data_IF_604099336393
#
_entry.id   IF_604099336393
#
_cell.length_a   1.000
_cell.length_b   1.000
_cell.length_c   1.000
_cell.angle_alpha   90.00
_cell.angle_beta   90.00
_cell.angle_gamma   90.00
#
_symmetry.space_group_name_H-M   'P 1'
#
loop_
_entity.id
_entity.type
_entity.pdbx_description
1 polymer ?
#
# COMPACT_ATOMS: atom_id res chain seq x y z
N UNK A 1 10.03 -18.20 30.70
CA UNK A 1 9.38 -17.04 31.61
C UNK A 1 10.03 -16.22 30.68
N UNK A 2 9.23 -15.76 29.83
CA UNK A 2 9.51 -14.66 28.94
C UNK A 2 9.13 -13.50 29.12
N UNK A 3 9.99 -12.89 30.19
CA UNK A 3 9.84 -11.00 30.44
C UNK A 3 9.79 -10.57 29.57
N UNK A 4 8.48 -10.28 29.00
CA UNK A 4 8.34 -9.34 27.71
C UNK A 4 8.08 -7.45 28.85
N UNK A 5 9.20 -7.13 28.03
CA UNK A 5 9.16 -5.32 28.77
C UNK A 5 7.56 -5.09 28.81
N UNK A 6 7.11 -4.55 29.69
CA UNK A 6 5.63 -3.80 29.49
C UNK A 6 5.51 -3.04 28.11
N UNK A 7 5.08 -3.68 27.40
CA UNK A 7 4.78 -2.40 26.49
C UNK A 7 3.63 -1.90 26.68
N UNK A 8 4.16 -0.20 26.69
CA UNK A 8 3.25 1.18 26.90
C UNK A 8 1.88 0.82 26.14
N UNK A 9 1.26 -0.18 25.16
CA UNK A 9 0.14 -0.19 24.29
C UNK A 9 -0.14 0.48 23.62
N UNK A 10 -0.90 0.52 22.80
CA UNK A 10 -1.09 1.76 21.59
C UNK A 10 -1.56 3.50 22.67
N UNK A 11 -0.55 4.66 22.10
CA UNK A 11 -0.70 5.45 22.97
C UNK A 11 -1.78 6.41 22.22
N UNK A 12 -2.84 7.05 23.64
CA UNK A 12 -3.74 7.88 23.21
C UNK A 12 -3.67 9.27 22.43
N UNK A 13 -3.44 8.89 21.26
CA UNK A 13 -3.30 10.37 20.14
C UNK A 13 -4.69 10.28 19.20
N UNK A 14 -5.24 11.30 19.18
CA UNK A 14 -6.42 11.81 18.75
C UNK A 14 -6.49 11.61 17.43
N UNK A 15 -4.52 12.09 16.47
CA UNK A 15 -5.26 11.86 14.97
C UNK A 15 -4.36 10.58 14.36
N UNK A 16 -5.03 9.49 13.61
CA UNK A 16 -4.61 8.34 13.49
C UNK A 16 -3.31 8.32 12.30
N UNK A 17 -3.37 9.86 11.70
CA UNK A 17 -2.56 9.76 10.63
C UNK A 17 -0.75 10.24 11.71
N UNK A 18 -0.86 10.93 12.74
CA UNK A 18 0.42 11.30 13.81
C UNK A 18 0.59 9.89 13.95
N UNK A 19 -0.32 9.08 14.35
CA UNK A 19 -0.27 7.24 15.55
C UNK A 19 0.65 6.87 14.21
N UNK A 20 0.28 6.83 12.90
CA UNK A 20 1.17 5.77 11.43
C UNK A 20 1.87 6.33 11.68
N UNK A 21 2.60 7.63 11.45
CA UNK A 21 3.87 8.53 11.55
C UNK A 21 4.96 8.14 12.56
N UNK A 22 4.48 8.22 13.26
CA UNK A 22 5.17 7.42 14.59
C UNK A 22 5.50 5.80 14.40
N UNK A 23 4.48 4.86 14.66
CA UNK A 23 4.36 3.69 13.80
C UNK A 23 5.46 3.38 13.26
N UNK A 24 5.26 4.06 11.64
CA UNK A 24 6.13 3.64 10.43
C UNK A 24 7.14 4.64 10.39
N UNK A 25 7.75 5.62 11.44
CA UNK A 25 9.04 5.94 11.48
C UNK A 25 10.02 4.88 11.94
N UNK A 26 9.03 3.96 13.62
CA UNK A 26 9.68 3.23 13.92
C UNK A 26 10.19 1.59 13.35
N UNK A 27 9.42 1.40 12.52
CA UNK A 27 9.07 0.65 11.48
C UNK A 27 10.79 0.50 10.63
N UNK A 28 10.43 2.41 9.72
CA UNK A 28 11.73 1.61 8.97
C UNK A 28 12.99 1.53 9.53
N UNK A 29 12.91 1.86 10.81
CA UNK A 29 13.92 1.42 11.84
C UNK A 29 14.54 0.02 12.28
N UNK A 30 13.54 -0.38 12.16
CA UNK A 30 13.74 -1.93 13.01
C UNK A 30 13.57 -3.00 12.16
N UNK A 31 12.30 -2.80 10.82
CA UNK A 31 12.43 -3.79 9.62
C UNK A 31 13.40 -4.10 8.78
N UNK A 32 13.82 -5.73 8.65
CA UNK A 32 14.99 -5.54 7.86
C UNK A 32 15.02 -5.30 6.34
N UNK A 33 13.73 -5.32 5.68
CA UNK A 33 13.44 -4.77 4.38
C UNK A 33 11.71 -4.64 4.48
N UNK A 34 11.68 -3.98 3.29
CA UNK A 34 10.36 -2.75 2.50
C UNK A 34 9.28 -2.65 4.26
N UNK A 35 9.56 -1.87 5.47
CA UNK A 35 8.85 -0.98 6.33
C UNK A 35 7.50 -0.42 5.60
N UNK A 36 7.43 -0.31 3.95
CA UNK A 36 6.40 0.36 3.58
C UNK A 36 5.44 -0.72 2.37
N UNK A 37 5.87 -1.74 2.62
CA UNK A 37 5.04 -3.32 2.45
C UNK A 37 4.10 -3.53 2.85
N UNK A 38 2.79 -3.45 2.25
CA UNK A 38 1.44 -3.78 2.77
C UNK A 38 0.61 -4.84 1.77
N UNK A 39 -0.25 -5.56 2.58
CA UNK A 39 -1.01 -6.43 2.30
C UNK A 39 -2.35 -5.48 1.56
N UNK A 40 -2.82 -5.61 -0.04
CA UNK A 40 -3.37 -4.91 -0.26
C UNK A 40 -4.74 -6.27 -1.02
N UNK A 41 -6.02 -5.97 -0.10
CA UNK A 41 -7.21 -6.71 -0.39
C UNK A 41 -8.37 -5.55 -0.98
N UNK A 42 -8.62 -6.58 -2.22
CA UNK A 42 -9.63 -5.83 -3.24
C UNK A 42 -10.66 -6.59 -3.77
N UNK A 43 -11.89 -6.57 -4.31
CA UNK A 43 -13.03 -7.49 -4.20
C UNK A 43 -13.61 -7.10 -5.62
N UNK A 44 -13.68 -8.23 -6.19
CA UNK A 44 -14.71 -8.28 -7.66
C UNK A 44 -16.38 -7.97 -7.40
N UNK A 45 -17.07 -7.32 -8.24
CA UNK A 45 -18.31 -6.73 -8.15
C UNK A 45 -19.59 -7.77 -7.16
N UNK A 46 -19.12 -8.92 -7.55
CA UNK A 46 -19.69 -10.32 -7.30
C UNK A 46 -19.52 -11.35 -5.81
N UNK A 47 -18.06 -10.39 -5.38
CA UNK A 47 -17.66 -10.64 -3.75
C UNK A 47 -16.86 -10.56 -3.69
N UNK A 48 -15.99 -11.29 -4.70
CA UNK A 48 -14.67 -12.30 -4.60
C UNK A 48 -13.41 -11.42 -4.20
N UNK A 49 -13.26 -11.79 -2.63
CA UNK A 49 -11.60 -11.07 -2.76
C UNK A 49 -10.72 -11.89 -3.04
N UNK A 50 -9.76 -10.99 -3.18
CA UNK A 50 -8.43 -11.08 -3.43
C UNK A 50 -7.52 -10.53 -2.79
N UNK A 51 -6.29 -10.73 -2.75
CA UNK A 51 -4.75 -9.85 -1.79
C UNK A 51 -3.71 -10.30 -2.82
N UNK A 52 -2.85 -9.22 -2.69
CA UNK A 52 -0.96 -9.35 -2.82
C UNK A 52 -0.51 -7.76 -2.18
N UNK A 53 1.27 -7.99 -2.44
CA UNK A 53 1.85 -7.18 -1.63
C UNK A 53 2.12 -5.73 -2.67
N UNK A 54 1.52 -4.83 -2.15
CA UNK A 54 1.81 -3.42 -2.50
C UNK A 54 3.07 -2.89 -1.85
N UNK A 55 3.74 -1.68 -2.61
CA UNK A 55 4.28 -0.66 -1.88
C UNK A 55 3.30 1.03 -1.13
N UNK A 56 3.72 1.19 -0.06
CA UNK A 56 3.03 2.36 0.26
C UNK A 56 4.22 3.66 -0.46
N UNK A 57 3.82 4.66 -1.09
CA UNK A 57 4.69 5.62 -1.58
C UNK A 57 4.39 6.67 -1.22
N UNK A 58 3.35 6.94 -0.64
CA UNK A 58 2.97 8.10 -0.20
C UNK A 58 1.92 8.28 0.93
N UNK A 59 1.62 9.13 1.37
CA UNK A 59 0.73 9.17 2.41
C UNK A 59 0.87 10.67 2.94
N UNK A 60 -0.71 11.34 3.41
CA UNK A 60 -0.96 12.48 3.82
C UNK A 60 -2.53 12.76 4.29
N UNK A 61 -2.89 13.72 4.63
CA UNK A 61 -4.14 13.71 5.13
C UNK A 61 -5.36 13.50 4.10
N UNK A 62 -4.95 13.21 2.84
CA UNK A 62 -5.81 12.42 1.28
C UNK A 62 -5.91 11.44 1.55
N UNK A 63 -5.09 10.88 2.31
CA UNK A 63 -5.17 9.19 2.19
C UNK A 63 -3.39 8.33 1.79
N UNK A 64 -3.47 7.00 1.57
CA UNK A 64 -2.43 6.22 1.40
C UNK A 64 -2.58 6.00 0.11
N UNK A 65 -1.35 6.23 -0.74
CA UNK A 65 -1.02 6.09 -2.33
C UNK A 65 -0.15 5.12 -2.90
N UNK A 66 -0.31 3.92 -3.69
CA UNK A 66 0.36 3.05 -4.51
C UNK A 66 0.53 3.30 -5.66
N UNK A 67 0.96 2.76 -6.79
CA UNK A 67 1.29 2.53 -8.07
C UNK A 67 1.54 1.09 -8.53
N UNK A 68 0.44 1.13 -9.59
CA UNK A 68 0.10 -0.41 -10.09
C UNK A 68 -0.16 -0.03 -11.83
N UNK A 69 -0.18 -1.07 -12.49
CA UNK A 69 -0.95 -1.34 -13.67
C UNK A 69 -2.36 -1.14 -13.38
N UNK A 70 -3.13 -0.29 -13.90
CA UNK A 70 -4.34 -0.46 -14.22
C UNK A 70 -5.27 -1.54 -14.85
N UNK A 71 -4.72 -2.19 -15.66
CA UNK A 71 -5.29 -3.53 -16.34
C UNK A 71 -4.56 -4.46 -15.48
N UNK A 72 -3.73 -4.21 -14.75
CA UNK A 72 -3.74 -5.69 -13.71
C UNK A 72 -5.04 -5.99 -13.31
N UNK A 73 -4.91 -7.53 -12.73
CA UNK A 73 -6.30 -8.09 -11.94
C UNK A 73 -6.78 -7.00 -10.58
N UNK A 74 -5.81 -6.58 -10.19
CA UNK A 74 -6.58 -5.57 -8.42
C UNK A 74 -6.60 -4.01 -9.06
N UNK A 75 -6.33 -3.55 -10.46
CA UNK A 75 -6.78 -2.41 -11.26
C UNK A 75 -7.98 -2.69 -11.60
N UNK A 76 -8.59 -3.31 -12.33
CA UNK A 76 -10.05 -3.90 -12.93
C UNK A 76 -10.97 -4.46 -11.74
N UNK A 77 -10.42 -5.24 -10.62
CA UNK A 77 -11.22 -4.94 -9.79
C UNK A 77 -11.20 -3.33 -8.46
N UNK A 78 -10.27 -2.56 -8.32
CA UNK A 78 -10.17 -1.18 -8.16
C UNK A 78 -11.40 -0.51 -8.89
N UNK A 79 -11.33 -0.70 -10.35
CA UNK A 79 -12.24 0.22 -11.46
C UNK A 79 -13.74 0.08 -11.05
N UNK A 80 -13.58 -1.48 -10.96
CA UNK A 80 -15.55 -2.20 -11.04
C UNK A 80 -16.02 -2.08 -9.16
N UNK A 81 -14.87 -1.90 -8.53
CA UNK A 81 -15.07 -2.10 -7.02
C UNK A 81 -14.09 -0.84 -5.96
N UNK A 82 -14.56 0.35 -5.81
CA UNK A 82 -13.37 1.05 -5.63
C UNK A 82 -13.73 1.76 -3.88
N UNK A 83 -12.95 0.10 -3.58
CA UNK A 83 -13.16 0.02 -2.13
C UNK A 83 -12.06 -0.81 -1.68
N UNK A 84 -10.87 -0.83 -0.72
CA UNK A 84 -9.84 -1.88 -0.92
C UNK A 84 -9.41 -1.40 0.96
N UNK A 85 -9.01 -2.59 1.63
CA UNK A 85 -7.99 -2.53 2.74
C UNK A 85 -6.73 -3.03 2.85
N UNK A 86 -5.92 -2.27 3.22
CA UNK A 86 -4.49 -2.30 3.45
C UNK A 86 -4.12 -2.89 4.65
N UNK A 87 -3.18 -3.68 4.61
CA UNK A 87 -2.84 -4.05 6.13
C UNK A 87 -0.80 -3.91 6.21
N UNK A 88 -0.58 -3.34 6.87
CA UNK A 88 1.03 -3.22 7.44
C UNK A 88 1.34 -4.35 8.25
N UNK A 89 2.12 -4.93 8.40
CA UNK A 89 2.57 -5.97 9.30
C UNK A 89 4.09 -5.72 9.69
N UNK A 90 4.67 -4.97 10.94
CA UNK A 90 5.70 -4.84 11.33
C UNK A 90 6.05 -6.08 12.37
N UNK A 91 6.67 -7.04 12.03
CA UNK A 91 7.09 -8.32 12.68
C UNK A 91 8.07 -8.10 13.72
N UNK A 92 9.12 -7.00 14.05
CA UNK A 92 10.09 -6.71 14.59
C UNK A 92 9.15 -5.98 15.63
N UNK A 93 8.37 -5.39 15.27
CA UNK A 93 7.32 -4.48 16.35
C UNK A 93 6.43 -5.21 17.14
N UNK A 94 6.03 -6.02 16.44
CA UNK A 94 4.50 -6.60 16.54
C UNK A 94 3.54 -6.32 16.27
N UNK A 95 3.44 -5.36 15.33
CA UNK A 95 2.30 -4.60 15.18
C UNK A 95 1.75 -4.72 13.90
N UNK A 96 0.51 -4.12 13.99
CA UNK A 96 -0.41 -4.13 12.56
C UNK A 96 -1.31 -3.33 12.62
N UNK A 97 -1.47 -2.46 11.05
CA UNK A 97 -2.23 -1.02 10.81
C UNK A 97 -3.04 -1.86 9.72
N UNK A 98 -4.25 -1.66 9.81
CA UNK A 98 -5.40 -1.95 8.99
C UNK A 98 -5.83 -0.72 8.13
N UNK A 99 -5.95 -0.23 6.72
CA UNK A 99 -6.56 1.02 6.61
C UNK A 99 -7.47 0.98 5.57
N UNK A 100 -8.70 1.36 5.56
CA UNK A 100 -10.33 1.03 5.11
C UNK A 100 -10.74 2.07 4.58
N UNK A 101 -11.19 2.13 3.34
CA UNK A 101 -11.98 3.25 2.63
C UNK A 101 -12.06 2.85 0.96
N UNK A 102 -13.10 4.30 0.55
CA UNK A 102 -12.78 3.76 -0.98
C UNK A 102 -11.41 4.28 -1.66
N UNK A 103 -11.44 3.95 -2.79
CA UNK A 103 -9.90 4.01 -3.61
C UNK A 103 -10.48 5.45 -4.64
N UNK A 104 -9.44 5.90 -5.11
CA UNK A 104 -9.94 6.95 -6.47
C UNK A 104 -8.30 6.98 -7.39
N UNK A 105 -8.19 7.05 -8.20
CA UNK A 105 -6.58 7.57 -8.87
C UNK A 105 -5.74 8.99 -8.47
N UNK A 106 -4.90 8.75 -8.53
CA UNK A 106 -4.22 9.65 -8.10
C UNK A 106 -4.30 11.10 -9.17
N UNK A 107 -3.52 11.46 -9.37
CA UNK A 107 -3.59 12.99 -10.85
C UNK A 107 -2.86 12.54 -11.43
N UNK A 108 -2.71 12.74 -12.72
CA UNK A 108 -1.51 12.67 -14.14
C UNK A 108 -0.47 12.99 -13.25
N UNK A 109 -0.07 14.28 -12.83
CA UNK A 109 1.25 14.87 -12.51
C UNK A 109 1.61 14.20 -11.29
N UNK A 110 0.86 13.56 -10.34
CA UNK A 110 1.18 12.99 -9.27
C UNK A 110 1.79 11.69 -9.93
N UNK A 111 1.24 10.65 -10.78
CA UNK A 111 2.12 9.60 -11.83
C UNK A 111 3.05 10.05 -12.68
N UNK A 112 3.20 11.07 -13.01
CA UNK A 112 4.35 11.96 -13.84
C UNK A 112 5.25 11.63 -12.99
N UNK A 113 4.98 12.70 -12.03
CA UNK A 113 6.44 12.98 -11.18
C UNK A 113 7.23 11.43 -10.47
N UNK A 114 5.94 10.35 -9.79
CA UNK A 114 6.45 9.41 -8.77
C UNK A 114 7.18 8.33 -10.69
N UNK A 115 6.27 8.13 -11.51
CA UNK A 115 7.07 7.30 -12.69
C UNK A 115 8.35 7.86 -13.13
N UNK A 116 8.52 9.10 -13.05
CA UNK A 116 9.84 9.83 -13.76
C UNK A 116 11.22 9.81 -12.68
N UNK A 117 10.60 9.61 -11.31
CA UNK A 117 11.13 9.41 -9.87
C UNK A 117 11.93 7.55 -10.11
N UNK A 118 11.43 6.71 -10.55
CA UNK A 118 11.75 5.83 -10.76
C UNK A 118 13.08 5.10 -11.19
N UNK A 119 14.15 4.26 -11.19
CA UNK A 119 14.91 3.52 -11.90
C UNK A 119 14.78 3.08 -13.07
N UNK A 120 15.46 3.30 -14.64
CA UNK A 120 15.24 3.18 -16.04
C UNK A 120 14.75 2.23 -15.87
N UNK A 121 15.27 1.09 -15.44
CA UNK A 121 14.94 -0.03 -15.82
C UNK A 121 13.43 -0.46 -14.87
N UNK A 122 13.26 -0.30 -14.01
CA UNK A 122 11.71 -0.16 -13.64
C UNK A 122 10.84 0.71 -14.19
N UNK A 123 11.15 1.34 -15.00
CA UNK A 123 10.34 2.36 -15.62
C UNK A 123 9.94 1.44 -17.43
N UNK A 124 10.63 0.77 -17.69
CA UNK A 124 11.12 -0.03 -18.99
C UNK A 124 10.31 -1.17 -18.84
N UNK A 125 10.68 -1.84 -17.10
CA UNK A 125 9.98 -3.25 -16.72
C UNK A 125 8.21 -2.59 -16.51
N UNK A 126 8.04 -1.33 -16.09
CA UNK A 126 6.70 -1.33 -16.17
C UNK A 126 5.84 -1.29 -17.39
N UNK A 127 6.50 -0.48 -18.63
CA UNK A 127 6.15 -0.30 -20.06
C UNK A 127 5.72 -1.07 -21.11
N UNK A 128 6.91 -2.45 -20.56
CA UNK A 128 6.88 -4.09 -21.36
C UNK A 128 6.26 -4.81 -20.63
N UNK A 129 5.68 -4.37 -19.67
CA UNK A 129 4.89 -5.65 -18.66
C UNK A 129 2.93 -5.23 -18.98
N UNK A 130 2.28 -6.36 -19.44
CA UNK A 130 1.13 -7.04 -19.48
C UNK A 130 0.37 -7.36 -17.88
N UNK A 131 0.73 -6.40 -16.82
CA UNK A 131 0.38 -7.11 -15.44
C UNK A 131 -0.51 -7.95 -15.28
N UNK A 132 -0.50 -9.41 -15.18
CA UNK A 132 -1.97 -10.44 -14.32
C UNK A 132 -2.29 -11.35 -15.77
N UNK A 133 -1.51 -10.72 -17.23
CA UNK A 133 -2.04 -11.65 -18.29
C UNK A 133 -1.07 -12.91 -18.42
N UNK A 134 -1.60 -13.91 -19.14
CA UNK A 134 -0.62 -14.98 -19.17
C UNK A 134 0.80 -14.26 -19.81
N UNK A 135 1.85 -15.22 -19.21
CA UNK A 135 3.31 -14.62 -19.73
C UNK A 135 3.76 -15.72 -20.86
N UNK A 136 4.05 -16.15 -21.89
CA UNK A 136 4.41 -17.33 -22.72
C UNK A 136 6.24 -17.47 -21.91
N UNK A 137 6.74 -16.88 -21.76
CA UNK A 137 7.83 -17.12 -20.97
C UNK A 137 8.57 -15.96 -20.71
N UNK A 138 9.41 -16.29 -19.58
CA UNK A 138 10.32 -14.91 -18.71
C UNK A 138 10.98 -14.05 -20.44
N UNK A 139 11.82 -14.82 -20.85
CA UNK A 139 12.42 -14.30 -21.99
C UNK A 139 11.55 -13.40 -23.38
N UNK A 140 10.48 -13.61 -22.90
CA UNK A 140 9.82 -12.63 -24.14
C UNK A 140 9.42 -11.40 -23.14
N UNK A 141 9.30 -11.00 -21.60
CA UNK A 141 9.78 -10.42 -21.23
C UNK A 141 10.68 -9.33 -21.57
N UNK A 142 12.01 -10.57 -21.18
CA UNK A 142 13.02 -9.48 -21.15
C UNK A 142 13.08 -8.97 -22.23
N UNK A 143 12.71 -9.43 -23.61
CA UNK A 143 12.87 -9.00 -25.09
C UNK A 143 12.06 -8.21 -25.01
N UNK A 144 10.52 -7.82 -24.90
CA UNK A 144 10.22 -6.28 -24.66
C UNK A 144 10.94 -5.33 -24.31
N UNK A 145 11.16 -5.81 -22.63
CA UNK A 145 12.44 -4.39 -22.07
C UNK A 145 13.89 -4.15 -23.03
N UNK A 146 14.27 -4.84 -23.78
CA UNK A 146 15.25 -4.67 -25.04
C UNK A 146 15.08 -3.78 -25.71
N UNK A 147 13.72 -4.37 -26.38
CA UNK A 147 13.01 -3.69 -27.30
C UNK A 147 12.58 -2.15 -26.83
N UNK A 148 12.03 -1.60 -25.49
CA UNK A 148 11.74 -0.39 -25.85
C UNK A 148 13.22 -0.19 -24.95
N UNK A 149 13.98 -0.34 -24.15
CA UNK A 149 15.28 -0.02 -24.26
C UNK A 149 16.07 0.50 -25.09
N UNK A 150 15.82 -0.29 -26.20
CA UNK A 150 16.86 0.74 -27.94
C UNK A 150 15.60 1.65 -28.37
N UNK A 151 14.62 1.53 -27.91
CA UNK A 151 13.27 2.69 -28.34
C UNK A 151 13.74 3.73 -27.87
N UNK A 152 14.23 3.74 -26.60
CA UNK A 152 14.67 4.77 -25.60
C UNK A 152 15.76 5.17 -25.42
N UNK A 153 16.77 5.09 -26.27
CA UNK A 153 18.10 5.29 -25.11
C UNK A 153 18.93 6.26 -24.84
N UNK A 154 17.62 7.46 -24.46
CA UNK A 154 18.22 7.99 -22.76
C UNK A 154 17.40 7.96 -22.01
N UNK A 155 17.16 9.40 -21.01
CA UNK A 155 16.64 8.90 -19.70
C UNK A 155 14.71 8.86 -20.11
N UNK A 156 14.38 9.33 -20.41
CA UNK A 156 12.96 10.33 -20.96
C UNK A 156 12.21 8.66 -21.41
N UNK A 157 11.71 8.28 -20.81
CA UNK A 157 10.39 6.93 -20.70
C UNK A 157 9.31 7.55 -20.73
N UNK A 158 8.06 7.71 -21.38
CA UNK A 158 7.19 8.09 -21.63
C UNK A 158 6.35 6.97 -20.22
N UNK A 159 5.53 7.73 -19.90
CA UNK A 159 4.63 6.79 -18.75
C UNK A 159 3.71 6.30 -19.44
N UNK A 160 3.44 4.89 -19.56
CA UNK A 160 2.23 4.04 -20.46
C UNK A 160 1.10 4.29 -19.83
N UNK A 161 0.08 4.69 -20.36
CA UNK A 161 -1.40 4.77 -19.92
C UNK A 161 -1.82 4.23 -19.21
N UNK A 162 -1.36 2.67 -18.70
CA UNK A 162 -2.48 1.53 -18.07
C UNK A 162 -1.29 1.97 -16.91
N UNK A 163 -0.12 2.87 -16.76
CA UNK A 163 0.45 2.43 -15.24
C UNK A 163 0.04 4.09 -15.06
N UNK A 164 -0.47 3.93 -13.61
CA UNK A 164 -0.56 5.02 -12.68
C UNK A 164 -0.59 4.57 -11.04
N UNK A 165 -1.16 5.56 -10.03
CA UNK A 165 -1.41 5.38 -9.09
C UNK A 165 -2.86 5.31 -8.55
N UNK A 166 -2.89 4.67 -7.04
CA UNK A 166 -4.45 4.61 -6.80
C UNK A 166 -4.21 5.07 -5.18
N UNK A 167 -5.30 6.24 -4.15
CA UNK A 167 -5.29 6.88 -3.10
C UNK A 167 -6.48 6.12 -2.70
N UNK A 168 -6.17 5.09 -1.24
CA UNK A 168 -7.24 4.70 -0.45
C UNK A 168 -7.48 6.26 0.54
N UNK A 169 -8.65 6.60 0.64
CA UNK A 169 -9.14 7.62 1.22
C UNK A 169 -9.42 6.81 2.82
N UNK A 170 -8.95 6.98 3.94
CA UNK A 170 -9.35 6.15 5.22
C UNK A 170 -10.48 6.68 5.52
N UNK A 171 -11.72 5.51 5.78
CA UNK A 171 -12.50 5.95 6.53
C UNK A 171 -12.32 4.98 7.91
N UNK A 172 -11.90 3.98 8.36
CA UNK A 172 -10.87 2.97 9.34
C UNK A 172 -10.09 2.73 9.41
N UNK A 173 -9.32 3.28 9.87
CA UNK A 173 -7.92 2.63 10.36
C UNK A 173 -7.85 2.41 12.19
N UNK A 174 -7.43 1.17 11.57
CA UNK A 174 -7.05 0.26 13.30
C UNK A 174 -5.91 -0.08 13.20
N UNK A 175 -5.46 0.09 14.77
CA UNK A 175 -4.01 0.02 15.43
C UNK A 175 -4.25 -0.89 16.30
N UNK A 176 -2.92 -2.26 15.96
CA UNK A 176 -2.97 -3.76 16.83
C UNK A 176 -1.38 -3.75 17.26
N UNK A 177 -1.83 -4.18 18.73
CA UNK A 177 -0.30 -4.25 19.57
C UNK A 177 -0.36 -5.45 19.64
N UNK A 178 0.48 -6.60 19.38
CA UNK A 178 0.49 -7.95 20.39
C UNK A 178 0.90 -7.64 21.78
N UNK A 179 0.34 -8.28 22.60
CA UNK A 179 0.24 -8.25 24.10
C UNK A 179 -0.01 -9.28 24.77
N UNK A 180 0.92 -9.62 25.70
CA UNK A 180 1.08 -11.24 26.70
C UNK A 180 -0.14 -11.52 26.83
N UNK A 181 -0.27 -13.06 26.83
CA UNK A 181 -1.07 -13.72 27.12
C UNK A 181 -2.74 -13.67 25.98
N UNK A 182 -2.10 -13.14 24.98
CA UNK A 182 -3.29 -12.83 23.68
C UNK A 182 -3.94 -11.89 23.75
N UNK A 183 -3.82 -10.91 24.85
CA UNK A 183 -4.80 -9.73 25.46
C UNK A 183 -4.55 -8.25 24.40
N UNK A 184 -4.29 -8.80 22.94
CA UNK A 184 -3.54 -7.69 22.19
C UNK A 184 -4.59 -6.44 22.56
N UNK A 185 -3.74 -5.39 22.55
CA UNK A 185 -4.12 -3.90 22.34
C UNK A 185 -4.76 -3.30 21.32
N UNK A 186 -5.71 -3.36 21.27
CA UNK A 186 -6.51 -2.95 19.66
C UNK A 186 -7.12 -1.89 19.50
N UNK A 187 -6.70 -0.53 18.92
CA UNK A 187 -7.49 0.97 18.48
C UNK A 187 -7.89 0.82 17.31
N UNK A 188 -8.91 1.21 16.89
CA UNK A 188 -10.10 1.64 15.60
C UNK A 188 -10.12 3.11 15.93
N UNK A 189 -10.05 3.92 15.19
CA UNK A 189 -10.42 4.99 14.50
C UNK A 189 -11.51 5.12 13.39
N UNK A 190 -12.31 5.82 13.51
CA UNK A 190 -13.19 5.96 12.33
C UNK A 190 -13.78 7.63 12.25
N UNK A 191 -13.65 7.75 10.82
CA UNK A 191 -13.95 8.94 10.12
C UNK A 191 -15.42 9.49 11.32
N UNK A 192 -15.48 11.03 11.29
CA UNK A 192 -16.60 11.49 11.65
C UNK A 192 -16.36 12.71 11.37
N UNK A 193 -16.82 13.22 10.14
CA UNK A 193 -17.37 14.42 9.61
C UNK A 193 -15.39 14.68 9.21
N UNK A 194 -14.70 16.36 9.71
CA UNK A 194 -13.51 16.28 9.54
C UNK A 194 -12.46 15.65 10.11
N UNK A 195 -13.34 15.41 11.14
CA UNK A 195 -12.43 14.42 12.57
C UNK A 195 -12.03 13.44 12.63
N UNK A 196 -11.90 12.67 14.03
CA UNK A 196 -11.97 11.09 14.21
C UNK A 196 -12.66 11.10 15.42
N UNK A 197 -12.85 9.73 15.29
CA UNK A 197 -13.47 9.26 16.95
C UNK A 197 -12.61 7.83 16.97
N UNK A 198 -12.47 7.70 18.61
CA UNK A 198 -11.17 6.59 18.10
C UNK A 198 -12.56 5.34 19.25
N UNK A 199 -11.96 4.34 19.08
CA UNK A 199 -12.54 3.30 20.60
C UNK A 199 -11.65 2.21 20.76
N UNK A 200 -11.00 1.60 21.67
CA UNK A 200 -11.18 0.31 21.84
C UNK A 200 -11.65 -1.19 21.49
N UNK A 201 -10.95 -1.69 20.90
CA UNK A 201 -11.57 -3.00 20.49
C UNK A 201 -11.24 -4.21 21.29
N UNK A 202 -12.07 -5.16 22.02
CA UNK A 202 -11.50 -6.42 22.46
C UNK A 202 -10.77 -7.73 21.77
N UNK A 203 -9.66 -7.90 21.70
CA UNK A 203 -8.61 -8.64 21.22
C UNK A 203 -9.31 -9.67 20.54
#
# INVERSE_FOLDING_TARGET
MDTHPTDPGIPDIADPLMLFDTWFAEARQSEPNDSNAMALATTTPDGHPSVRMVLLKGHDAKGFVFYTNHHSRKGGELHANPHASLLFHWKSLRRQIRVEGPVGPVSEAEADAYFNSRARISRLGAAASDQSRPLPSRAELERRVAELDARYPGDTIPRPAHWSGFRVVPTHIEFWQDMPFRLHDRRVYSRAGSGWTAQALYP
#
